data_IF_426542027335
#
_entry.id   IF_426542027335
#
_cell.length_a   1.000
_cell.length_b   1.000
_cell.length_c   1.000
_cell.angle_alpha   90.00
_cell.angle_beta   90.00
_cell.angle_gamma   90.00
#
_symmetry.space_group_name_H-M   'P 1'
#
loop_
_entity.id
_entity.type
_entity.pdbx_description
1 polymer ?
#
# COMPACT_ATOMS: atom_id res chain seq x y z
N UNK A 1 -3.92 -8.42 2.11
CA UNK A 1 -3.25 -8.41 1.14
C UNK A 1 -2.77 -7.43 0.68
N UNK A 2 -1.67 -7.06 -0.04
CA UNK A 2 -0.99 -5.25 -0.15
C UNK A 2 -0.06 -4.92 -1.59
N UNK A 3 -0.17 -4.17 -2.11
CA UNK A 3 0.82 -4.41 -2.81
C UNK A 3 1.79 -2.88 -2.65
N UNK A 4 2.92 -3.86 -2.61
CA UNK A 4 4.08 -2.80 -1.86
C UNK A 4 5.53 -2.27 -2.79
N UNK A 5 5.73 -0.94 -3.29
CA UNK A 5 5.99 -0.26 -3.76
C UNK A 5 7.01 -0.23 -3.64
N UNK A 6 8.70 -0.46 -4.29
CA UNK A 6 9.82 -0.37 -4.12
C UNK A 6 10.14 1.36 -4.80
N UNK A 7 10.64 2.43 -4.13
CA UNK A 7 10.79 3.40 -5.16
C UNK A 7 11.99 3.29 -5.48
N UNK A 8 12.74 3.49 -6.52
CA UNK A 8 14.38 3.45 -6.98
C UNK A 8 14.69 4.94 -7.60
N UNK A 9 13.42 5.71 -7.28
CA UNK A 9 14.42 7.05 -7.92
C UNK A 9 13.61 8.17 -6.71
N UNK A 10 14.22 8.98 -6.27
CA UNK A 10 14.03 9.98 -5.50
C UNK A 10 12.45 10.82 -5.79
N UNK A 11 11.83 11.40 -4.93
CA UNK A 11 10.30 11.70 -5.23
C UNK A 11 10.77 13.38 -4.34
N UNK A 12 11.68 14.35 -4.63
CA UNK A 12 12.18 15.76 -4.20
C UNK A 12 10.92 16.41 -3.37
N UNK A 13 10.83 17.16 -2.14
CA UNK A 13 9.86 17.82 -1.71
C UNK A 13 9.65 19.01 -2.75
N UNK A 14 8.17 19.24 -2.95
CA UNK A 14 7.99 20.50 -3.96
C UNK A 14 7.20 21.18 -3.88
N UNK A 15 6.87 22.46 -4.11
CA UNK A 15 5.34 23.18 -4.53
C UNK A 15 4.71 22.55 -5.47
N UNK A 16 3.34 22.00 -4.99
CA UNK A 16 2.25 21.05 -6.49
C UNK A 16 2.54 19.79 -6.01
N UNK A 17 1.28 18.94 -6.12
CA UNK A 17 1.45 17.64 -6.04
C UNK A 17 1.99 17.05 -7.47
N UNK A 18 2.49 15.45 -7.13
CA UNK A 18 2.97 14.34 -8.33
C UNK A 18 1.70 14.18 -9.05
N UNK A 19 2.18 13.74 -10.59
CA UNK A 19 0.79 13.89 -11.24
C UNK A 19 1.10 11.70 -10.81
N UNK A 20 0.15 11.02 -11.30
CA UNK A 20 0.65 9.54 -10.87
C UNK A 20 1.75 9.01 -11.68
N UNK A 21 1.40 9.46 -13.10
CA UNK A 21 3.08 9.20 -13.96
C UNK A 21 3.78 9.49 -13.27
N UNK A 22 4.51 10.56 -12.82
CA UNK A 22 5.69 11.06 -12.30
C UNK A 22 5.69 9.46 -10.99
N UNK A 23 5.04 9.60 -10.23
CA UNK A 23 4.97 8.66 -9.06
C UNK A 23 5.20 7.50 -9.55
N UNK A 24 4.44 7.08 -10.52
CA UNK A 24 4.80 5.68 -11.29
C UNK A 24 6.34 5.54 -12.10
N UNK A 25 6.84 6.68 -12.56
CA UNK A 25 8.27 6.33 -12.94
C UNK A 25 9.43 6.70 -11.80
N UNK A 26 8.83 6.83 -10.69
CA UNK A 26 9.64 6.44 -9.69
C UNK A 26 9.69 5.23 -8.72
N UNK A 27 8.91 4.44 -9.34
CA UNK A 27 8.98 2.72 -9.08
C UNK A 27 9.42 2.03 -9.54
N UNK A 28 11.04 1.48 -9.23
CA UNK A 28 11.44 0.21 -10.03
C UNK A 28 10.90 -1.28 -10.00
N UNK A 29 10.12 -1.19 -8.96
CA UNK A 29 9.45 -2.57 -8.58
C UNK A 29 8.24 -2.71 -7.95
N UNK A 30 7.55 -3.40 -7.85
CA UNK A 30 6.13 -3.69 -7.20
C UNK A 30 6.57 -5.49 -6.27
N UNK A 31 5.68 -5.93 -5.36
CA UNK A 31 5.79 -6.76 -4.30
C UNK A 31 3.93 -7.27 -3.97
N UNK A 32 3.59 -8.07 -3.94
CA UNK A 32 2.42 -8.51 -3.44
C UNK A 32 3.15 -9.14 -2.20
N UNK A 33 2.37 -8.55 -1.41
CA UNK A 33 2.68 -8.56 0.49
C UNK A 33 1.58 -9.09 1.32
N UNK A 34 1.74 -9.17 2.45
CA UNK A 34 1.04 -9.46 3.21
C UNK A 34 1.24 -8.48 4.89
N UNK A 35 1.15 -7.90 5.07
CA UNK A 35 1.15 -7.10 6.35
C UNK A 35 -0.06 -8.02 7.60
N UNK A 36 1.04 -7.88 8.50
CA UNK A 36 0.07 -8.64 9.63
C UNK A 36 0.14 -7.47 10.48
N UNK A 37 -0.95 -6.94 10.82
CA UNK A 37 -1.73 -6.09 11.62
C UNK A 37 -1.51 -6.43 13.22
N UNK A 38 -0.93 -5.72 14.31
CA UNK A 38 -1.28 -6.00 15.82
C UNK A 38 -1.71 -4.04 16.37
N UNK A 39 -2.47 -4.08 17.49
CA UNK A 39 -2.87 -3.29 18.05
C UNK A 39 -2.23 -3.32 19.51
N UNK A 40 -1.36 -1.98 19.79
CA UNK A 40 -1.39 -1.78 21.43
C UNK A 40 -2.79 -1.24 22.18
N UNK A 41 -3.60 -0.81 21.88
CA UNK A 41 -4.79 -0.44 22.12
C UNK A 41 -5.95 -0.90 22.22
N UNK A 42 -6.54 -0.98 23.56
CA UNK A 42 -7.37 -2.10 23.89
C UNK A 42 -8.54 -2.25 23.01
N UNK A 43 -9.05 -1.14 22.71
CA UNK A 43 -10.40 -1.25 21.65
C UNK A 43 -9.70 -0.36 20.94
N UNK A 44 -9.27 -0.67 19.68
CA UNK A 44 -8.81 0.23 18.20
C UNK A 44 -9.94 0.86 18.09
N UNK A 45 -10.89 0.11 17.48
CA UNK A 45 -12.17 0.59 17.05
C UNK A 45 -12.70 1.79 17.70
N UNK A 46 -12.84 2.18 18.91
CA UNK A 46 -12.92 3.52 19.55
C UNK A 46 -12.22 4.74 19.71
N UNK A 47 -10.98 4.00 19.78
CA UNK A 47 -9.75 4.77 20.51
C UNK A 47 -9.46 6.26 19.61
N UNK A 48 -10.20 6.32 18.16
CA UNK A 48 -10.17 7.15 17.54
C UNK A 48 -8.65 7.46 16.77
N UNK A 49 -8.61 8.13 15.86
CA UNK A 49 -7.52 8.28 14.43
C UNK A 49 -6.29 8.92 15.08
N UNK A 50 -6.12 9.51 16.20
CA UNK A 50 -4.95 10.48 16.38
C UNK A 50 -4.08 9.09 17.72
N UNK A 51 -4.75 8.59 18.23
CA UNK A 51 -4.80 6.88 18.95
C UNK A 51 -4.21 6.31 18.17
N UNK A 52 -4.51 5.76 16.92
CA UNK A 52 -4.16 5.05 16.20
C UNK A 52 -3.08 5.48 15.44
N UNK A 53 -3.07 6.13 14.68
CA UNK A 53 -1.42 6.85 14.02
C UNK A 53 -1.07 6.52 15.42
N UNK A 54 -0.99 7.18 16.74
CA UNK A 54 -0.22 6.83 17.73
C UNK A 54 0.82 5.28 17.89
N UNK A 55 0.03 4.58 17.90
CA UNK A 55 -0.15 3.02 17.25
C UNK A 55 0.53 2.71 15.84
N UNK A 56 1.41 3.37 15.29
CA UNK A 56 1.84 3.17 14.12
C UNK A 56 0.92 2.91 13.22
N UNK A 57 -0.39 3.08 13.18
CA UNK A 57 -1.60 2.60 12.35
C UNK A 57 -1.87 0.95 12.50
N UNK A 58 -1.04 0.40 13.95
CA UNK A 58 -0.89 -1.10 14.24
C UNK A 58 -0.31 -1.89 12.81
N UNK A 59 0.99 -1.30 12.68
CA UNK A 59 2.13 -2.12 11.71
C UNK A 59 2.79 -2.76 12.37
N UNK A 60 2.86 -4.06 12.19
CA UNK A 60 4.39 -4.55 13.04
C UNK A 60 4.86 -5.33 12.05
N UNK A 61 4.37 -6.14 11.33
CA UNK A 61 5.01 -7.17 9.90
C UNK A 61 4.90 -7.47 8.63
N UNK A 62 5.89 -7.40 7.93
CA UNK A 62 5.68 -7.57 5.99
C UNK A 62 6.28 -8.64 5.94
N UNK A 63 5.44 -9.25 4.91
CA UNK A 63 6.17 -10.48 4.30
C UNK A 63 5.98 -10.26 2.73
N UNK A 64 7.08 -10.69 2.02
CA UNK A 64 7.02 -9.99 0.70
C UNK A 64 7.14 -10.97 0.02
N UNK A 65 5.91 -11.40 -1.12
CA UNK A 65 6.12 -12.00 -2.07
C UNK A 65 7.72 -12.03 -3.26
N UNK A 66 7.51 -12.51 -4.13
CA UNK A 66 8.51 -12.24 -5.53
C UNK A 66 8.25 -10.83 -5.61
N UNK A 67 9.87 -10.11 -6.60
CA UNK A 67 9.58 -9.21 -7.24
C UNK A 67 9.04 -8.78 -8.40
N UNK A 68 8.03 -8.00 -8.54
CA UNK A 68 7.71 -7.88 -10.57
C UNK A 68 8.38 -6.00 -10.63
N UNK A 69 9.54 -6.57 -11.78
CA UNK A 69 10.14 -5.27 -12.07
C UNK A 69 9.11 -5.03 -13.25
N UNK A 70 8.47 -5.24 -14.10
CA UNK A 70 8.15 -5.21 -15.68
C UNK A 70 6.68 -4.28 -14.79
N UNK A 71 6.33 -4.32 -13.55
CA UNK A 71 4.99 -3.91 -13.04
C UNK A 71 3.94 -2.83 -14.07
N UNK A 72 4.42 -1.97 -14.58
CA UNK A 72 4.00 -0.79 -15.42
C UNK A 72 2.62 -1.15 -16.74
N UNK A 73 3.24 -2.32 -17.07
CA UNK A 73 1.92 -3.65 -18.08
C UNK A 73 0.87 -3.80 -17.42
N UNK A 74 1.20 -4.12 -15.72
CA UNK A 74 -0.12 -4.61 -15.14
C UNK A 74 -1.63 -3.59 -14.68
N UNK A 75 -2.72 -4.56 -15.08
CA UNK A 75 -3.49 -3.59 -14.79
C UNK A 75 -3.83 -3.81 -13.23
N UNK A 76 -3.26 -3.36 -12.04
CA UNK A 76 -3.05 -3.00 -10.86
C UNK A 76 -4.60 -2.98 -10.28
N UNK A 77 -5.54 -2.14 -10.87
CA UNK A 77 -6.57 -1.40 -10.16
C UNK A 77 -8.07 -3.04 -10.64
N UNK A 78 -7.45 -3.57 -11.61
CA UNK A 78 -8.40 -4.82 -11.99
C UNK A 78 -7.62 -6.02 -11.59
N UNK A 79 -6.77 -6.10 -10.76
CA UNK A 79 -5.56 -7.23 -10.37
C UNK A 79 -6.59 -8.03 -8.84
N UNK A 80 -6.58 -8.81 -9.24
CA UNK A 80 -7.80 -10.15 -7.91
C UNK A 80 -7.08 -10.61 -7.51
N UNK A 81 -6.75 -9.91 -6.07
CA UNK A 81 -6.00 -10.85 -5.10
C UNK A 81 -7.28 -12.25 -4.37
N UNK A 82 -6.59 -13.38 -3.18
CA UNK A 82 -7.26 -14.30 -2.55
C UNK A 82 -6.27 -14.50 -1.47
N UNK A 83 -6.84 -14.54 -0.72
CA UNK A 83 -6.22 -15.01 0.94
C UNK A 83 -6.89 -16.45 0.98
N UNK A 84 -5.52 -17.49 1.55
CA UNK A 84 -5.60 -18.82 1.53
C UNK A 84 -4.91 -18.89 2.99
N UNK A 85 -6.13 -19.54 3.62
CA UNK A 85 -5.61 -20.56 5.08
C UNK A 85 -6.08 -21.45 5.48
N UNK A 86 -5.29 -22.58 5.28
CA UNK A 86 -5.56 -23.95 5.38
C UNK A 86 -6.01 -24.42 3.87
N UNK A 87 -5.45 -24.55 2.91
CA UNK A 87 -6.46 -24.54 1.53
C UNK A 87 -7.77 -24.12 1.38
N UNK A 88 -8.56 -23.17 2.84
CA UNK A 88 -9.55 -22.46 2.19
C UNK A 88 -9.63 -20.44 2.18
N UNK A 89 -10.06 -20.31 1.00
CA UNK A 89 -10.36 -18.91 0.70
C UNK A 89 -10.79 -18.46 2.04
N UNK A 90 -10.24 -17.58 2.60
CA UNK A 90 -11.00 -16.58 3.39
C UNK A 90 -11.32 -15.48 3.15
N UNK A 91 -10.67 -14.61 2.19
CA UNK A 91 -10.82 -13.36 1.97
C UNK A 91 -10.81 -13.68 0.37
N UNK A 92 -10.81 -12.50 -0.38
CA UNK A 92 -10.47 -11.74 -1.55
C UNK A 92 -10.99 -10.46 -1.80
N UNK A 93 -10.17 -9.99 -2.73
CA UNK A 93 -10.10 -8.24 -3.24
C UNK A 93 -9.75 -7.78 -4.86
N UNK A 94 -9.83 -6.72 -5.32
CA UNK A 94 -9.21 -5.99 -6.80
C UNK A 94 -8.33 -4.98 -6.07
N UNK A 95 -7.55 -4.60 -6.41
CA UNK A 95 -7.00 -3.48 -6.53
C UNK A 95 -6.99 -2.15 -6.37
N UNK A 96 -8.70 -1.98 -7.06
CA UNK A 96 -9.50 -0.78 -7.00
C UNK A 96 -10.38 -0.71 -5.89
N UNK A 97 -10.14 -1.52 -4.84
CA UNK A 97 -11.11 -1.25 -3.35
C UNK A 97 -9.87 -0.61 -2.84
N UNK A 98 -8.41 -0.59 -3.20
CA UNK A 98 -7.37 0.95 -2.59
C UNK A 98 -7.84 2.09 -3.98
N UNK A 99 -8.29 3.07 -2.82
CA UNK A 99 -8.81 4.14 -3.51
C UNK A 99 -8.69 4.47 -5.19
N UNK A 100 -9.58 3.33 -5.87
CA UNK A 100 -9.73 2.95 -6.95
C UNK A 100 -8.51 2.40 -8.21
N UNK A 101 -6.88 2.87 -7.43
CA UNK A 101 -6.20 2.05 -7.95
C UNK A 101 -4.74 2.38 -6.79
N UNK A 102 -4.25 0.64 -6.52
CA UNK A 102 -3.07 1.03 -5.48
C UNK A 102 -2.36 1.97 -5.49
N UNK A 103 -1.59 2.33 -6.79
CA UNK A 103 -0.58 3.35 -6.61
C UNK A 103 -1.39 5.03 -6.51
N UNK A 104 -2.84 5.15 -6.30
CA UNK A 104 -3.27 6.49 -6.10
C UNK A 104 -2.71 6.88 -4.97
N UNK A 105 -2.95 5.78 -3.81
CA UNK A 105 -2.61 5.73 -2.79
C UNK A 105 -1.28 5.99 -1.82
N UNK A 106 -0.19 5.61 -2.92
CA UNK A 106 1.24 6.14 -3.06
C UNK A 106 1.40 7.54 -3.24
N UNK A 107 0.50 8.08 -4.31
CA UNK A 107 0.43 9.37 -4.90
C UNK A 107 -0.13 10.29 -3.78
N UNK A 108 -1.15 9.97 -2.89
CA UNK A 108 -1.40 10.87 -1.96
C UNK A 108 -0.55 10.69 -0.51
N UNK A 109 0.20 9.69 -0.23
CA UNK A 109 1.50 9.32 0.71
C UNK A 109 2.46 10.36 0.05
N UNK A 110 2.90 10.53 -1.21
CA UNK A 110 3.63 11.69 -1.23
C UNK A 110 3.44 12.83 -1.15
N UNK A 111 2.24 13.32 -1.64
CA UNK A 111 1.83 14.27 -1.47
C UNK A 111 1.37 15.13 0.09
N UNK A 112 1.40 14.47 0.66
CA UNK A 112 1.37 14.23 2.55
C UNK A 112 2.79 14.80 3.22
N UNK A 113 4.00 14.35 2.27
CA UNK A 113 5.00 14.90 2.63
C UNK A 113 5.39 16.44 2.02
N UNK A 114 4.06 17.08 0.80
CA UNK A 114 4.62 18.37 0.48
C UNK A 114 4.20 19.51 1.79
N UNK A 115 5.22 19.59 2.43
CA UNK A 115 4.43 21.04 3.34
C UNK A 115 4.03 21.76 2.97
#
# INVERSE_FOLDING_TARGET
MEFVFRIGRELPVRTGSYTKEQVADAVDAIYPAIEIGDSRLIDRATAGMLAVCADNAGGTELVLGDEISAWQHLDLANHRAVLWINDQEVAHGYGREVMDDPLNSLVWLVDQQMG
#
